data_IF_526071923256
#
_entry.id   IF_526071923256
#
_cell.length_a   1.000
_cell.length_b   1.000
_cell.length_c   1.000
_cell.angle_alpha   90.00
_cell.angle_beta   90.00
_cell.angle_gamma   90.00
#
_symmetry.space_group_name_H-M   'P 1'
#
loop_
_entity.id
_entity.type
_entity.pdbx_description
1 polymer ?
#
# COMPACT_ATOMS: atom_id res chain seq x y z
N UNK A 1 11.03 23.27 -8.40
CA UNK A 1 10.77 23.15 -7.30
C UNK A 1 8.99 22.94 -7.12
N UNK A 2 8.19 23.90 -7.78
CA UNK A 2 6.69 23.68 -7.98
C UNK A 2 6.47 22.00 -7.90
N UNK A 3 7.10 21.10 -8.94
CA UNK A 3 6.38 19.96 -8.88
C UNK A 3 6.43 19.19 -7.68
N UNK A 4 7.60 19.35 -6.67
CA UNK A 4 7.76 18.89 -5.45
C UNK A 4 6.75 19.23 -4.17
N UNK A 5 6.11 20.53 -4.60
CA UNK A 5 5.16 21.02 -4.15
C UNK A 5 3.97 20.48 -4.10
N UNK A 6 3.34 20.14 -5.07
CA UNK A 6 2.27 19.58 -6.06
C UNK A 6 2.42 17.75 -5.52
N UNK A 7 3.25 17.09 -5.84
CA UNK A 7 3.56 15.70 -5.40
C UNK A 7 3.32 15.86 -3.64
N UNK A 8 4.19 16.88 -2.97
CA UNK A 8 4.06 16.71 -1.40
C UNK A 8 2.49 17.09 -0.66
N UNK A 9 1.78 17.85 -1.73
CA UNK A 9 0.53 18.04 -1.41
C UNK A 9 -0.35 17.13 -1.41
N UNK A 10 -0.19 15.96 -2.72
CA UNK A 10 -0.72 14.88 -3.31
C UNK A 10 -0.69 13.71 -2.40
N UNK A 11 0.54 13.70 -1.76
CA UNK A 11 0.71 12.79 -1.14
C UNK A 11 0.39 12.74 0.17
N UNK A 12 0.55 14.20 0.89
CA UNK A 12 -0.33 14.33 2.35
C UNK A 12 -1.45 14.15 2.10
N UNK A 13 -2.20 14.43 1.25
CA UNK A 13 -4.09 14.28 0.69
C UNK A 13 -3.86 12.76 0.74
N UNK A 14 -3.08 11.80 0.09
CA UNK A 14 -3.22 10.64 -0.30
C UNK A 14 -3.32 9.71 0.90
N UNK A 15 -2.32 10.22 1.49
CA UNK A 15 -1.71 9.39 3.35
C UNK A 15 -3.05 10.18 4.46
N UNK A 16 -3.88 10.93 4.65
CA UNK A 16 -5.07 11.85 4.96
C UNK A 16 -6.05 10.78 4.79
N UNK A 17 -6.61 10.16 3.65
CA UNK A 17 -7.98 9.55 3.69
C UNK A 17 -7.22 8.36 3.97
N UNK A 18 -5.81 7.70 3.79
CA UNK A 18 -5.58 6.33 3.81
C UNK A 18 -5.31 6.23 5.49
N UNK A 19 -5.26 7.21 6.70
CA UNK A 19 -5.17 7.16 7.96
C UNK A 19 -6.49 7.13 8.31
N UNK A 20 -7.76 7.27 7.55
CA UNK A 20 -8.97 7.73 7.97
C UNK A 20 -9.99 5.93 7.43
N UNK A 21 -9.42 5.47 6.30
CA UNK A 21 -9.83 4.51 5.78
C UNK A 21 -9.03 2.96 6.04
N UNK A 22 -7.85 3.20 5.96
CA UNK A 22 -6.59 2.24 6.63
C UNK A 22 -6.53 1.73 4.74
N UNK A 23 -6.92 1.70 4.08
CA UNK A 23 -6.81 0.64 2.14
C UNK A 23 -6.40 1.70 1.30
N UNK A 24 -6.33 2.78 1.02
CA UNK A 24 -6.50 4.03 0.36
C UNK A 24 -5.19 4.37 -0.38
N UNK A 25 -4.31 4.51 0.62
CA UNK A 25 -2.76 5.01 -0.03
C UNK A 25 -2.27 4.14 -1.14
N UNK A 26 -2.15 2.94 -1.56
CA UNK A 26 -1.57 2.12 -2.85
C UNK A 26 -2.16 2.63 -3.57
N UNK A 27 -3.97 2.56 -4.09
CA UNK A 27 -4.15 3.24 -5.30
C UNK A 27 -4.45 4.33 -5.71
N UNK A 28 -4.17 5.26 -4.69
CA UNK A 28 -3.88 6.97 -5.02
C UNK A 28 -2.86 7.15 -5.34
N UNK A 29 -1.90 6.76 -4.50
CA UNK A 29 -0.46 6.86 -4.66
C UNK A 29 0.11 6.75 -5.94
N UNK A 30 -0.09 5.05 -6.55
CA UNK A 30 0.19 4.08 -7.29
C UNK A 30 -0.63 5.32 -8.52
N UNK A 31 -1.47 5.59 -8.72
CA UNK A 31 -2.41 6.38 -9.87
C UNK A 31 -1.33 7.54 -10.10
N UNK A 32 -1.24 8.68 -8.94
CA UNK A 32 -0.47 9.93 -9.38
C UNK A 32 0.59 9.54 -9.75
N UNK A 33 1.96 8.07 -9.40
CA UNK A 33 2.97 7.67 -9.74
C UNK A 33 2.79 7.86 -11.51
N UNK A 34 2.09 6.63 -11.55
CA UNK A 34 1.75 6.60 -12.62
C UNK A 34 1.20 7.87 -13.98
N UNK A 35 0.35 8.61 -13.34
CA UNK A 35 -0.14 9.63 -14.01
C UNK A 35 1.22 10.66 -14.06
N UNK A 36 2.43 10.64 -13.04
CA UNK A 36 3.64 11.30 -13.44
C UNK A 36 4.50 10.59 -14.55
N UNK A 37 4.27 9.54 -15.54
CA UNK A 37 4.86 8.57 -15.69
C UNK A 37 5.68 7.58 -15.63
N UNK A 38 5.41 7.17 -14.26
CA UNK A 38 6.46 6.45 -14.50
C UNK A 38 6.06 4.73 -14.16
N UNK A 39 6.70 4.12 -14.52
CA UNK A 39 6.15 2.69 -14.78
C UNK A 39 5.68 1.83 -13.85
N UNK A 40 4.19 0.98 -13.80
CA UNK A 40 3.97 0.09 -12.85
C UNK A 40 4.91 -0.28 -11.96
N UNK A 41 6.01 -0.69 -11.94
CA UNK A 41 6.26 -1.45 -11.46
C UNK A 41 7.75 -0.35 -10.15
N UNK A 42 7.89 0.34 -11.16
CA UNK A 42 8.88 1.85 -10.28
C UNK A 42 7.51 2.16 -9.01
N UNK A 43 6.15 2.28 -9.34
CA UNK A 43 5.23 3.02 -9.05
C UNK A 43 5.10 2.09 -7.82
N UNK A 44 4.76 0.97 -8.01
CA UNK A 44 4.17 -0.18 -6.89
C UNK A 44 5.60 -0.11 -5.69
N UNK A 45 6.98 -0.15 -6.25
CA UNK A 45 8.14 -0.14 -5.23
C UNK A 45 7.68 0.85 -4.73
N UNK A 46 8.03 2.18 -5.12
CA UNK A 46 7.77 3.48 -4.87
C UNK A 46 6.87 3.48 -3.39
N UNK A 47 5.45 3.31 -3.62
CA UNK A 47 4.14 3.19 -3.01
C UNK A 47 4.77 2.21 -1.53
N UNK A 48 5.05 0.99 -1.99
CA UNK A 48 5.29 -0.52 -0.73
C UNK A 48 6.36 0.57 0.52
N UNK A 49 7.67 1.06 -0.25
CA UNK A 49 8.82 1.57 -0.04
C UNK A 49 8.10 2.18 1.37
N UNK A 50 7.06 3.24 0.49
CA UNK A 50 7.04 4.64 1.61
C UNK A 50 5.45 4.09 2.65
N UNK A 51 4.52 3.15 2.34
CA UNK A 51 3.72 2.68 2.92
C UNK A 51 4.64 1.42 4.15
N UNK A 52 5.43 0.99 3.98
CA UNK A 52 6.24 0.71 5.47
C UNK A 52 6.70 1.88 6.22
N UNK A 53 6.84 2.75 6.14
CA UNK A 53 7.27 4.19 6.83
C UNK A 53 6.01 4.90 7.34
N UNK A 54 4.62 5.03 6.66
CA UNK A 54 3.67 5.90 6.96
C UNK A 54 3.26 4.51 8.10
N UNK A 55 3.12 3.49 7.77
CA UNK A 55 2.09 2.31 8.19
C UNK A 55 2.60 2.29 10.20
N UNK A 56 3.95 2.21 9.83
CA UNK A 56 4.51 1.93 10.68
C UNK A 56 4.73 3.26 11.94
N UNK A 57 4.54 4.39 11.32
CA UNK A 57 4.19 5.55 11.97
C UNK A 57 2.65 5.64 12.81
N UNK A 58 2.03 5.13 12.31
CA UNK A 58 0.30 5.19 12.26
C UNK A 58 0.33 4.03 13.36
N UNK A 59 0.75 2.65 13.15
CA UNK A 59 1.16 1.91 13.81
C UNK A 59 1.73 2.17 15.49
N UNK A 60 2.94 2.34 15.54
CA UNK A 60 3.46 3.45 16.93
C UNK A 60 2.59 4.29 17.27
N UNK A 61 1.62 5.17 16.65
CA UNK A 61 0.59 6.39 17.07
C UNK A 61 -0.66 4.94 18.29
N UNK A 62 -1.05 4.26 17.49
CA UNK A 62 -2.02 3.01 17.97
C UNK A 62 -1.47 2.60 19.69
N UNK A 63 -0.12 2.25 19.38
CA UNK A 63 0.30 1.63 20.38
C UNK A 63 0.76 2.47 21.83
N UNK A 64 1.11 4.21 21.24
CA UNK A 64 0.91 5.23 21.88
C UNK A 64 0.03 5.62 22.67
N UNK A 65 -1.63 5.18 22.08
CA UNK A 65 -2.85 5.49 22.57
C UNK A 65 -3.45 4.45 23.51
N UNK A 66 -2.48 3.04 23.46
CA UNK A 66 -2.96 2.00 24.23
C UNK A 66 -4.51 1.04 23.37
N UNK A 67 -4.25 1.33 22.38
CA UNK A 67 -5.25 0.61 21.13
C UNK A 67 -5.11 -0.73 20.66
N UNK A 68 -4.07 -1.56 21.52
CA UNK A 68 -3.24 -2.31 20.48
C UNK A 68 -3.40 -3.86 21.27
N UNK A 69 -4.47 -4.77 21.16
CA UNK A 69 -4.47 -5.94 21.49
C UNK A 69 -2.85 -6.65 21.01
N UNK A 70 -1.81 -6.84 21.96
CA UNK A 70 -0.94 -7.48 21.49
C UNK A 70 -0.84 -8.77 20.93
N UNK A 71 -1.86 -9.63 21.77
CA UNK A 71 -2.33 -10.76 21.27
C UNK A 71 -2.56 -11.01 19.80
N UNK A 72 -3.67 -10.30 19.66
CA UNK A 72 -4.43 -9.99 18.33
C UNK A 72 -2.91 -9.89 17.35
N UNK A 73 -2.39 -8.97 17.62
CA UNK A 73 -0.94 -8.06 16.67
C UNK A 73 -0.27 -8.97 16.58
N UNK A 74 0.20 -10.16 17.14
CA UNK A 74 0.65 -11.10 17.04
C UNK A 74 0.44 -12.37 16.06
N UNK A 75 -0.98 -12.76 16.89
CA UNK A 75 -1.31 -13.71 15.83
C UNK A 75 -1.84 -13.32 14.41
N UNK A 76 -1.67 -12.28 14.04
CA UNK A 76 -1.93 -11.64 12.43
C UNK A 76 -0.84 -11.39 11.88
N UNK A 77 -0.36 -10.84 12.51
CA UNK A 77 1.24 -10.18 12.19
C UNK A 77 2.12 -10.84 11.31
N UNK A 78 2.16 -11.90 12.38
CA UNK A 78 3.49 -12.95 12.19
C UNK A 78 3.07 -13.62 11.25
N UNK A 79 2.02 -14.13 11.22
CA UNK A 79 1.56 -15.24 9.49
C UNK A 79 1.64 -14.28 8.25
N UNK A 80 1.00 -13.14 8.41
CA UNK A 80 0.84 -12.54 7.50
C UNK A 80 1.75 -11.88 7.24
N UNK A 81 3.00 -11.18 8.12
CA UNK A 81 4.32 -11.34 7.14
C UNK A 81 5.36 -12.34 6.26
N UNK A 82 5.12 -13.54 6.86
CA UNK A 82 5.96 -14.85 6.23
C UNK A 82 5.39 -14.72 4.79
N UNK A 83 3.77 -14.86 5.44
CA UNK A 83 3.02 -15.28 4.25
C UNK A 83 3.18 -14.42 2.93
N UNK A 84 2.71 -12.96 3.23
CA UNK A 84 3.16 -11.94 2.01
C UNK A 84 4.58 -12.38 1.81
N UNK A 85 5.65 -12.33 2.80
CA UNK A 85 6.96 -12.45 2.31
C UNK A 85 7.33 -13.48 1.14
N UNK A 86 6.76 -14.38 1.67
CA UNK A 86 6.80 -15.50 0.96
C UNK A 86 6.36 -15.70 -0.53
N UNK A 87 4.59 -15.10 -0.25
CA UNK A 87 4.10 -14.67 -1.59
C UNK A 87 4.63 -13.74 -2.29
N UNK A 88 5.39 -12.73 -1.98
CA UNK A 88 5.91 -11.97 -3.06
C UNK A 88 7.39 -12.50 -3.42
N UNK A 89 8.16 -12.86 -3.16
CA UNK A 89 9.35 -14.04 -3.39
C UNK A 89 8.78 -15.39 -4.54
N UNK A 90 7.54 -15.60 -4.21
CA UNK A 90 7.26 -17.01 -5.23
C UNK A 90 7.08 -16.03 -6.35
N UNK A 91 6.01 -14.89 -6.62
CA UNK A 91 5.46 -14.29 -7.24
C UNK A 91 6.61 -13.45 -8.04
N UNK A 92 7.23 -13.47 -7.98
CA UNK A 92 8.33 -12.61 -8.14
C UNK A 92 9.35 -13.30 -9.54
N UNK A 93 9.26 -14.36 -8.72
CA UNK A 93 10.15 -15.33 -9.73
C UNK A 93 9.05 -16.39 -11.01
N UNK A 94 7.94 -15.85 -11.33
CA UNK A 94 7.09 -16.44 -12.04
C UNK A 94 6.87 -15.49 -13.08
N UNK A 95 6.48 -15.98 -14.20
CA UNK A 95 5.58 -14.95 -15.37
C UNK A 95 4.21 -14.59 -14.66
N UNK A 96 3.99 -13.34 -14.86
CA UNK A 96 2.90 -12.86 -14.32
C UNK A 96 1.69 -12.37 -15.20
N UNK A 97 2.03 -12.62 -16.58
CA UNK A 97 0.80 -12.74 -17.80
C UNK A 97 -0.23 -13.18 -17.77
N UNK A 98 -0.11 -13.94 -17.44
CA UNK A 98 -1.68 -14.76 -16.95
C UNK A 98 -2.38 -13.98 -15.56
N UNK A 99 -1.78 -13.38 -14.79
CA UNK A 99 -2.13 -12.95 -12.87
C UNK A 99 -2.51 -11.48 -13.31
N UNK A 100 -2.37 -10.63 -14.40
CA UNK A 100 -2.68 -9.30 -14.77
C UNK A 100 -4.62 -9.11 -15.37
N UNK A 101 -5.07 -9.96 -16.27
CA UNK A 101 -6.02 -9.67 -16.31
C UNK A 101 -6.96 -9.60 -14.74
N UNK A 102 -6.59 -10.99 -13.99
CA UNK A 102 -7.13 -11.51 -13.04
C UNK A 102 -6.84 -10.32 -11.90
N UNK A 103 -5.75 -9.80 -11.21
CA UNK A 103 -5.46 -8.74 -10.72
C UNK A 103 -6.84 -7.20 -10.62
N UNK A 104 -6.29 -6.86 -12.35
CA UNK A 104 -7.07 -6.19 -12.91
C UNK A 104 -8.74 -6.08 -12.80
N UNK A 105 -9.17 -7.37 -12.61
CA UNK A 105 -10.63 -7.29 -12.30
C UNK A 105 -11.15 -7.38 -10.93
N UNK A 106 -10.30 -8.36 -10.13
CA UNK A 106 -9.96 -8.09 -8.49
C UNK A 106 -10.81 -6.82 -8.30
N UNK A 107 -8.87 -5.62 -8.77
CA UNK A 107 -9.33 -4.49 -8.09
C UNK A 107 -10.01 -3.17 -8.73
N UNK A 108 -10.80 -3.88 -9.95
CA UNK A 108 -12.10 -2.99 -10.67
C UNK A 108 -13.29 -3.70 -9.57
N UNK A 109 -13.68 -4.48 -9.45
CA UNK A 109 -14.42 -5.38 -8.55
C UNK A 109 -14.45 -4.36 -6.97
N UNK A 110 -13.43 -4.37 -6.78
CA UNK A 110 -13.31 -3.53 -5.08
C UNK A 110 -13.34 -2.28 -5.24
N UNK A 111 -12.93 -1.44 -6.44
CA UNK A 111 -13.13 0.21 -6.32
C UNK A 111 -14.60 0.45 -7.16
N UNK A 112 -15.63 -0.69 -7.51
CA UNK A 112 -16.86 -0.61 -7.75
C UNK A 112 -17.47 -0.41 -5.98
N UNK A 113 -17.37 -1.64 -4.80
CA UNK A 113 -17.69 -1.63 -4.35
C UNK A 113 -17.68 -0.39 -3.22
N UNK A 114 -16.79 -0.38 -2.63
CA UNK A 114 -16.13 1.05 -2.04
C UNK A 114 -16.40 2.36 -2.53
#
# INVERSE_FOLDING_TARGET
MWVLLLVSVAGFLAQLVDGAMGMAFGITSTTLLIFLAYNPAAASAIVHLVEIVTSSISGASHIKFGNVDWHALVKVAVPGAVGAFVGAVLLSNVDLSAARPWTATVLFILGALV
#
